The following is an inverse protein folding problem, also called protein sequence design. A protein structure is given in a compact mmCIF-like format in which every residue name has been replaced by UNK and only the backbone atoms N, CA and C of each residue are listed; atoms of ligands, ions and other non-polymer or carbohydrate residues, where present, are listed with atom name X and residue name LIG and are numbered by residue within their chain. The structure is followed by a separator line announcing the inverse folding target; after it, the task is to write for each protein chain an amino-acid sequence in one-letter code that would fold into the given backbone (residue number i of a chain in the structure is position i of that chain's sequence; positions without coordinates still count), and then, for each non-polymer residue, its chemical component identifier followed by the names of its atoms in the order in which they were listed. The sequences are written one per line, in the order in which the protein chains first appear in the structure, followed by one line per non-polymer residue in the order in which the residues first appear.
data_IF_429313455579
#
_entry.id   IF_429313455579
#
_cell.length_a   1.000
_cell.length_b   1.000
_cell.length_c   1.000
_cell.angle_alpha   90.00
_cell.angle_beta   90.00
_cell.angle_gamma   90.00
#
_symmetry.space_group_name_H-M   'P 1'
#
loop_
_entity.id
_entity.type
_entity.pdbx_description
1 polymer ?
#
# COMPACT_ATOMS: atom_id res chain seq x y z
N UNK A 1 -11.79 -17.03 25.58
CA UNK A 1 -11.31 -17.39 24.21
C UNK A 1 -12.39 -16.90 22.81
N UNK A 2 -11.99 -15.68 23.28
CA UNK A 2 -12.52 -14.97 22.18
C UNK A 2 -11.68 -15.35 20.52
N UNK A 3 -12.28 -16.12 19.66
CA UNK A 3 -12.07 -16.42 18.23
C UNK A 3 -11.96 -14.69 17.80
N UNK A 4 -10.58 -14.46 17.58
CA UNK A 4 -9.95 -13.36 17.01
C UNK A 4 -10.36 -13.31 15.27
N UNK A 5 -11.35 -12.92 15.10
CA UNK A 5 -11.40 -13.41 13.33
C UNK A 5 -10.46 -12.10 12.43
N UNK A 6 -10.14 -12.88 11.61
CA UNK A 6 -8.71 -12.47 11.08
C UNK A 6 -9.23 -11.11 9.56
N UNK A 7 -8.72 -9.95 9.96
CA UNK A 7 -9.11 -8.92 8.60
C UNK A 7 -9.22 -9.24 7.76
N UNK A 8 -8.09 -9.84 7.36
CA UNK A 8 -7.59 -10.41 5.95
C UNK A 8 -8.36 -11.03 4.71
N UNK A 9 -9.51 -11.81 5.20
CA UNK A 9 -10.81 -11.93 4.49
C UNK A 9 -11.31 -10.95 3.50
N UNK A 10 -11.72 -9.76 4.83
CA UNK A 10 -12.30 -8.76 4.82
C UNK A 10 -11.71 -7.97 3.31
N UNK A 11 -9.80 -7.80 3.89
CA UNK A 11 -9.36 -6.97 3.18
C UNK A 11 -9.23 -7.64 2.15
N UNK A 12 -9.45 -8.66 1.40
CA UNK A 12 -9.12 -9.29 0.13
C UNK A 12 -10.56 -8.89 -0.74
N UNK A 13 -11.64 -9.22 -0.27
CA UNK A 13 -13.17 -8.95 -0.80
C UNK A 13 -13.06 -7.22 -1.24
N UNK A 14 -12.76 -6.45 -0.19
CA UNK A 14 -12.58 -5.25 -0.19
C UNK A 14 -11.47 -4.97 -1.55
N UNK A 15 -10.20 -5.10 -1.64
CA UNK A 15 -9.20 -4.40 -2.51
C UNK A 15 -9.29 -5.07 -3.70
N UNK A 16 -10.47 -5.91 -3.78
CA UNK A 16 -10.44 -7.27 -5.19
C UNK A 16 -11.80 -5.99 -5.94
N UNK A 17 -12.85 -5.63 -5.05
CA UNK A 17 -13.95 -4.86 -5.66
C UNK A 17 -13.69 -3.49 -5.67
N UNK A 18 -12.75 -2.86 -5.07
CA UNK A 18 -12.21 -1.44 -5.25
C UNK A 18 -11.37 -1.49 -6.08
N UNK A 19 -10.66 -2.49 -6.91
CA UNK A 19 -9.95 -2.30 -7.67
C UNK A 19 -10.83 -3.18 -9.40
N UNK A 20 -11.81 -3.72 -9.36
CA UNK A 20 -12.62 -3.92 -10.25
C UNK A 20 -13.20 -2.99 -10.58
N UNK A 21 -13.96 -2.02 -9.79
CA UNK A 21 -14.67 -0.86 -9.82
C UNK A 21 -13.72 0.25 -10.41
N UNK A 22 -12.75 0.10 -9.71
CA UNK A 22 -11.77 1.11 -10.58
C UNK A 22 -11.88 1.36 -12.11
N UNK A 23 -11.33 0.24 -11.97
CA UNK A 23 -11.35 -0.62 -13.53
C UNK A 23 -12.06 -0.38 -14.42
N UNK A 24 -13.54 -0.46 -13.87
CA UNK A 24 -14.32 -0.72 -15.09
C UNK A 24 -14.90 1.40 -15.04
N UNK A 25 -14.92 2.04 -14.16
CA UNK A 25 -15.25 3.52 -13.88
C UNK A 25 -14.22 4.06 -14.65
N UNK A 26 -12.75 3.90 -14.95
CA UNK A 26 -12.00 3.73 -16.00
C UNK A 26 -12.07 4.07 -17.55
N UNK A 27 -12.85 2.91 -17.44
CA UNK A 27 -12.95 2.70 -18.85
C UNK A 27 -14.33 3.13 -19.38
N UNK A 28 -15.15 4.02 -18.53
CA UNK A 28 -16.31 5.07 -19.00
C UNK A 28 -15.55 6.04 -19.06
N UNK A 29 -14.66 6.22 -17.78
CA UNK A 29 -14.08 7.89 -18.47
C UNK A 29 -13.20 8.37 -19.60
N UNK A 30 -12.87 8.74 -20.62
CA UNK A 30 -12.55 8.24 -21.73
C UNK A 30 -12.55 9.80 -21.87
N UNK A 31 -12.54 10.58 -21.55
CA UNK A 31 -11.99 12.14 -21.82
C UNK A 31 -11.06 12.50 -20.85
N UNK A 32 -10.71 12.19 -19.81
CA UNK A 32 -9.26 12.48 -18.91
C UNK A 32 -7.94 11.98 -19.95
N UNK A 33 -7.18 12.96 -19.09
CA UNK A 33 -6.11 12.83 -19.67
C UNK A 33 -5.22 11.15 -19.42
N UNK A 34 -3.98 11.20 -20.78
CA UNK A 34 -3.18 9.91 -20.80
C UNK A 34 -2.82 10.03 -18.99
N UNK A 35 -2.25 10.62 -18.78
CA UNK A 35 -1.59 10.43 -17.28
C UNK A 35 -2.06 9.78 -16.01
N UNK A 36 -3.54 10.44 -15.65
CA UNK A 36 -4.52 9.94 -15.25
C UNK A 36 -4.99 8.93 -15.70
N UNK A 37 -5.11 8.34 -16.41
CA UNK A 37 -6.17 6.92 -17.12
C UNK A 37 -4.94 6.03 -16.86
N UNK A 38 -3.54 6.08 -17.56
CA UNK A 38 -2.38 4.94 -16.66
C UNK A 38 -2.63 4.85 -15.33
N UNK A 39 -2.45 6.09 -14.44
CA UNK A 39 -2.30 6.30 -12.96
C UNK A 39 -3.25 5.46 -12.14
N UNK A 40 -4.76 5.34 -12.64
CA UNK A 40 -5.76 4.98 -12.57
C UNK A 40 -5.61 3.30 -12.58
N UNK A 41 -5.26 2.73 -14.13
CA UNK A 41 -5.32 1.76 -14.58
C UNK A 41 -4.05 0.91 -13.57
N UNK A 42 -3.25 1.55 -13.33
CA UNK A 42 -2.31 0.94 -12.25
C UNK A 42 -2.39 0.74 -10.73
N UNK A 43 -2.98 1.59 -10.16
CA UNK A 43 -3.77 2.00 -8.72
C UNK A 43 -4.86 0.80 -8.98
N UNK A 44 -5.29 0.17 -9.67
CA UNK A 44 -6.94 -0.53 -10.26
C UNK A 44 -6.42 -1.99 -10.50
N UNK A 45 -5.09 -2.09 -10.97
CA UNK A 45 -4.57 -3.67 -10.83
C UNK A 45 -3.80 -3.83 -9.64
N UNK A 46 -3.24 -2.55 -9.14
CA UNK A 46 -2.29 -3.18 -7.99
C UNK A 46 -3.40 -3.83 -6.95
N UNK A 47 -4.42 -3.06 -6.77
CA UNK A 47 -6.03 -3.18 -5.53
C UNK A 47 -5.85 -4.55 -6.25
N UNK A 48 -6.55 -4.76 -7.11
CA UNK A 48 -6.59 -6.72 -7.61
C UNK A 48 -5.87 -7.15 -7.29
N UNK A 49 -4.64 -7.22 -7.90
CA UNK A 49 -3.59 -8.31 -7.28
C UNK A 49 -3.35 -8.60 -5.57
N UNK A 50 -3.50 -6.87 -4.65
CA UNK A 50 -3.86 -6.99 -3.45
C UNK A 50 -4.76 -7.87 -2.94
N UNK A 51 -6.00 -7.72 -3.66
CA UNK A 51 -6.82 -8.41 -3.34
C UNK A 51 -6.52 -10.18 -3.20
N UNK A 52 -6.14 -10.60 -4.04
CA UNK A 52 -5.73 -11.65 -4.92
C UNK A 52 -4.77 -12.39 -3.98
N UNK A 53 -4.02 -11.73 -3.82
CA UNK A 53 -2.80 -11.63 -2.32
C UNK A 53 -3.50 -12.32 -1.28
N UNK A 54 -4.32 -11.41 -0.78
CA UNK A 54 -4.75 -11.72 0.60
C UNK A 54 -6.41 -12.75 0.72
N UNK A 55 -6.57 -13.11 -0.92
CA UNK A 55 -7.38 -13.88 -0.75
C UNK A 55 -6.83 -15.22 -0.50
N UNK A 56 -5.29 -15.39 -1.16
CA UNK A 56 -4.75 -16.71 -1.09
C UNK A 56 -4.32 -16.82 0.14
N UNK A 57 -3.84 -15.80 0.96
CA UNK A 57 -3.55 -15.98 2.54
C UNK A 57 -4.86 -16.45 3.56
N UNK A 58 -6.31 -15.84 3.13
CA UNK A 58 -7.02 -16.35 4.07
C UNK A 58 -7.58 -17.46 3.41
N UNK A 59 -7.36 -18.50 2.25
CA UNK A 59 -7.81 -19.88 2.65
C UNK A 59 -6.76 -20.41 3.02
N UNK A 60 -5.78 -19.99 3.71
CA UNK A 60 -4.68 -21.07 3.99
C UNK A 60 -4.52 -20.80 5.67
N UNK A 61 -5.27 -20.19 6.26
CA UNK A 61 -5.53 -19.70 7.61
C UNK A 61 -4.19 -19.02 8.08
N UNK A 62 -3.22 -19.01 7.32
CA UNK A 62 -2.13 -18.14 7.85
C UNK A 62 -2.54 -16.88 8.06
N UNK A 63 -2.24 -16.10 9.73
CA UNK A 63 -1.88 -14.75 9.90
C UNK A 63 -0.78 -14.31 8.74
N UNK A 64 -0.96 -12.82 8.15
CA UNK A 64 -0.55 -12.48 7.26
C UNK A 64 1.28 -12.39 7.79
N UNK A 65 1.24 -12.40 8.81
CA UNK A 65 2.65 -12.61 9.49
C UNK A 65 3.48 -13.95 10.09
N UNK A 66 2.52 -14.60 10.06
CA UNK A 66 2.85 -16.10 10.25
C UNK A 66 3.88 -16.62 9.17
N UNK A 67 5.16 -16.66 9.31
CA UNK A 67 5.60 -17.31 7.99
C UNK A 67 5.54 -18.66 8.13
N UNK A 68 4.46 -19.34 7.53
CA UNK A 68 5.42 -20.89 7.25
C UNK A 68 5.21 -21.94 8.31
N UNK A 69 4.81 -22.65 8.78
CA UNK A 69 4.65 -23.57 9.29
C UNK A 69 4.76 -24.82 8.42
N UNK A 70 6.07 -25.13 8.48
CA UNK A 70 6.79 -25.96 8.45
C UNK A 70 6.28 -27.40 7.97
N UNK A 71 5.82 -27.06 6.45
CA UNK A 71 5.07 -27.77 5.40
C UNK A 71 6.82 -27.44 4.38
N UNK A 72 7.56 -28.40 4.30
CA UNK A 72 8.85 -28.56 3.06
C UNK A 72 8.13 -28.45 1.90
N UNK A 73 6.71 -28.09 1.36
CA UNK A 73 6.37 -28.27 0.23
C UNK A 73 5.41 -26.98 0.61
N UNK A 74 5.54 -26.41 -0.46
CA UNK A 74 4.56 -25.04 -0.88
C UNK A 74 3.39 -25.18 -1.84
N UNK A 75 2.08 -24.79 -0.63
CA UNK A 75 0.66 -24.99 -1.79
C UNK A 75 0.70 -24.01 -2.48
N UNK A 76 0.15 -24.24 -3.45
CA UNK A 76 -0.99 -23.79 -4.57
C UNK A 76 -0.90 -21.72 -4.21
N UNK A 77 -1.68 -21.72 -3.20
CA UNK A 77 -2.12 -20.56 -2.26
C UNK A 77 -0.94 -20.02 -1.79
N UNK A 78 0.11 -20.45 -1.40
CA UNK A 78 1.32 -19.85 -0.87
C UNK A 78 2.10 -19.28 -2.11
N UNK A 79 2.15 -19.93 -3.14
CA UNK A 79 2.40 -19.37 -4.43
C UNK A 79 1.71 -18.32 -5.45
N UNK A 80 0.16 -18.42 -4.87
CA UNK A 80 -0.50 -17.35 -5.32
C UNK A 80 -0.52 -16.32 -4.46
N UNK A 81 0.15 -15.99 -3.30
CA UNK A 81 0.51 -15.35 -2.66
C UNK A 81 1.81 -13.92 -2.53
N UNK A 82 2.48 -14.88 -2.88
CA UNK A 82 4.13 -14.58 -3.05
C UNK A 82 4.14 -13.98 -5.46
N UNK A 83 3.46 -14.76 -5.49
CA UNK A 83 2.99 -14.20 -6.89
C UNK A 83 2.33 -12.93 -7.25
N UNK A 84 1.15 -13.13 -6.61
CA UNK A 84 0.30 -11.48 -6.79
C UNK A 84 1.24 -10.29 -6.03
N UNK A 85 1.79 -10.62 -4.77
CA UNK A 85 2.77 -9.92 -4.31
C UNK A 85 4.36 -9.65 -5.39
N UNK A 86 4.53 -10.13 -6.04
CA UNK A 86 6.07 -9.40 -7.24
C UNK A 86 5.46 -9.03 -7.94
N UNK A 87 3.89 -9.07 -8.39
CA UNK A 87 3.32 -8.04 -9.66
C UNK A 87 2.70 -7.14 -9.25
N UNK A 88 2.17 -7.08 -7.30
CA UNK A 88 2.14 -5.75 -7.28
C UNK A 88 3.34 -4.79 -6.98
N UNK A 89 4.47 -5.09 -6.59
CA UNK A 89 5.27 -4.62 -6.43
C UNK A 89 5.98 -3.76 -7.65
N UNK A 90 5.96 -4.39 -8.62
CA UNK A 90 5.87 -4.30 -9.94
C UNK A 90 5.65 -3.03 -10.42
N UNK A 91 4.64 -3.22 -10.33
CA UNK A 91 3.47 -1.88 -10.37
C UNK A 91 3.70 -0.85 -9.66
N UNK A 92 3.81 -1.01 -8.32
CA UNK A 92 4.24 -0.05 -7.61
C UNK A 92 5.88 0.75 -7.96
N UNK A 93 6.73 0.25 -8.11
CA UNK A 93 8.56 0.19 -8.43
C UNK A 93 7.92 0.70 -10.08
N UNK A 94 7.14 1.10 -10.78
CA UNK A 94 7.19 1.34 -11.68
C UNK A 94 5.99 2.71 -11.95
N UNK A 95 5.31 2.25 -10.74
CA UNK A 95 3.99 3.69 -10.66
C UNK A 95 4.96 5.39 -10.36
N UNK A 96 5.68 5.68 -9.75
CA UNK A 96 6.28 6.91 -9.59
C UNK A 96 6.94 7.68 -10.51
N UNK A 97 7.32 6.67 -12.13
CA UNK A 97 7.45 7.31 -12.58
C UNK A 97 6.78 7.69 -13.99
N UNK A 98 5.31 7.42 -13.49
CA UNK A 98 3.94 8.22 -14.56
C UNK A 98 3.17 9.02 -13.14
N UNK A 99 3.27 8.63 -11.85
CA UNK A 99 2.71 9.83 -11.48
C UNK A 99 3.57 10.38 -9.92
N UNK A 100 3.82 10.89 -9.23
CA UNK A 100 2.37 12.38 -9.51
C UNK A 100 3.46 13.31 -10.36
N UNK A 101 4.97 13.04 -10.90
CA UNK A 101 5.24 13.74 -12.23
C UNK A 101 5.75 13.20 -12.90
N UNK A 102 5.33 13.09 -14.14
CA UNK A 102 5.62 11.86 -15.31
C UNK A 102 7.31 12.40 -15.87
N UNK A 103 7.97 11.17 -15.34
CA UNK A 103 9.47 11.32 -16.18
C UNK A 103 9.17 10.65 -17.57
N UNK A 104 8.25 9.85 -17.23
CA UNK A 104 7.87 9.17 -18.97
C UNK A 104 6.96 9.96 -19.90
N UNK A 105 7.05 10.73 -20.32
CA UNK A 105 6.92 12.02 -21.23
C UNK A 105 6.59 11.08 -22.56
N UNK A 106 7.49 10.81 -22.82
CA UNK A 106 7.64 10.31 -24.77
C UNK A 106 7.00 9.58 -25.09
N UNK A 107 6.10 8.97 -26.20
CA UNK A 107 4.95 8.33 -26.70
C UNK A 107 5.57 7.15 -26.44
N UNK A 108 7.20 7.12 -27.18
CA UNK A 108 7.30 5.76 -27.01
C UNK A 108 7.80 5.04 -25.75
N UNK A 109 7.98 6.13 -24.67
CA UNK A 109 8.15 5.52 -23.14
C UNK A 109 7.34 5.26 -22.88
N UNK A 110 5.86 5.98 -22.51
CA UNK A 110 4.92 5.47 -22.46
C UNK A 110 4.11 4.15 -22.95
N UNK A 111 4.38 3.92 -24.36
CA UNK A 111 3.96 2.69 -24.31
C UNK A 111 4.94 1.64 -23.95
N UNK A 112 6.23 1.98 -23.82
CA UNK A 112 7.22 0.95 -22.76
C UNK A 112 6.06 0.57 -21.78
N UNK A 113 5.49 1.25 -20.76
CA UNK A 113 5.40 0.65 -19.61
C UNK A 113 4.88 -0.36 -19.52
N UNK A 114 3.59 -0.58 -20.28
CA UNK A 114 3.21 -1.68 -20.36
C UNK A 114 4.03 -3.22 -20.65
N UNK A 115 4.70 -3.23 -21.58
CA UNK A 115 5.42 -4.30 -21.88
C UNK A 115 6.79 -4.68 -20.82
N UNK A 116 7.00 -3.74 -20.30
CA UNK A 116 7.69 -3.79 -19.33
C UNK A 116 7.45 -4.31 -17.64
N UNK A 117 6.13 -3.46 -17.73
CA UNK A 117 5.86 -4.18 -16.18
C UNK A 117 4.91 -5.39 -16.41
N UNK A 118 4.54 -6.35 -17.23
CA UNK A 118 4.66 -7.40 -17.69
C UNK A 118 5.80 -8.25 -17.81
N UNK A 119 6.21 -7.98 -18.72
CA UNK A 119 7.56 -8.67 -18.63
C UNK A 119 8.61 -8.53 -17.79
N UNK A 120 8.71 -7.82 -16.88
CA UNK A 120 9.67 -8.08 -15.52
C UNK A 120 9.03 -8.48 -14.65
N UNK A 121 7.44 -8.49 -14.27
CA UNK A 121 6.52 -9.73 -13.30
C UNK A 121 6.92 -10.73 -13.74
N UNK A 122 6.63 -11.32 -15.24
CA UNK A 122 6.95 -12.83 -15.27
C UNK A 122 8.26 -13.54 -15.14
N UNK A 123 9.20 -12.24 -15.44
CA UNK A 123 10.78 -12.78 -15.04
C UNK A 123 10.65 -12.73 -13.75
N UNK A 124 10.57 -12.59 -12.72
CA UNK A 124 10.90 -12.09 -11.73
C UNK A 124 9.87 -12.86 -10.77
N UNK A 125 8.48 -13.58 -11.33
CA UNK A 125 8.09 -14.77 -10.97
C UNK A 125 8.50 -15.78 -11.32
N UNK A 126 8.57 -16.04 -12.57
CA UNK A 126 9.35 -17.41 -12.76
C UNK A 126 10.49 -17.43 -12.26
N UNK A 127 11.35 -16.85 -12.45
CA UNK A 127 13.07 -17.10 -11.47
C UNK A 127 12.55 -17.29 -9.96
N UNK A 128 12.23 -16.35 -9.16
CA UNK A 128 11.02 -16.82 -7.89
C UNK A 128 10.79 -18.18 -7.72
N UNK A 129 9.56 -18.30 -8.63
CA UNK A 129 9.15 -20.19 -8.56
C UNK A 129 10.43 -20.98 -8.59
N UNK A 130 11.60 -20.82 -9.44
CA UNK A 130 12.57 -21.47 -9.36
C UNK A 130 13.33 -21.85 -8.05
N UNK A 131 13.44 -21.09 -7.26
CA UNK A 131 13.76 -20.65 -5.99
C UNK A 131 12.95 -21.02 -5.12
N UNK A 132 11.70 -21.08 -5.31
CA UNK A 132 10.85 -21.53 -3.98
C UNK A 132 10.57 -20.19 -3.52
N UNK A 133 10.85 -19.31 -3.71
CA UNK A 133 10.79 -17.75 -3.32
C UNK A 133 11.58 -17.90 -2.14
N UNK A 134 13.24 -18.28 -2.12
CA UNK A 134 13.87 -18.14 -0.93
C UNK A 134 14.59 -16.55 -1.13
N UNK A 135 14.34 -16.25 -2.40
CA UNK A 135 14.63 -14.95 -2.61
C UNK A 135 13.50 -14.04 -2.50
N UNK A 136 12.49 -14.18 -1.82
CA UNK A 136 11.00 -12.70 -2.40
C UNK A 136 11.59 -11.46 -1.88
N UNK A 137 12.38 -11.24 -0.61
CA UNK A 137 12.56 -9.99 -0.50
C UNK A 137 13.21 -9.41 -1.02
N UNK A 138 14.24 -10.02 -1.93
CA UNK A 138 14.82 -9.17 -2.72
C UNK A 138 14.25 -8.33 -3.70
N UNK A 139 12.88 -8.40 -3.96
CA UNK A 139 12.36 -8.30 -4.96
C UNK A 139 11.90 -6.41 -4.76
N UNK A 140 11.64 -6.49 -3.29
CA UNK A 140 11.57 -4.97 -2.89
C UNK A 140 12.76 -3.68 -2.96
N UNK A 141 13.97 -4.16 -3.71
CA UNK A 141 14.86 -2.83 -4.20
C UNK A 141 14.00 -2.78 -5.40
N UNK A 142 13.62 -3.40 -6.12
CA UNK A 142 12.72 -2.41 -7.31
C UNK A 142 12.31 -1.03 -6.86
N UNK A 143 11.43 -0.85 -5.62
CA UNK A 143 11.11 0.39 -5.41
C UNK A 143 12.19 1.42 -5.10
N UNK A 144 13.45 1.64 -5.01
CA UNK A 144 14.55 2.28 -4.38
C UNK A 144 14.35 3.42 -5.67
N UNK A 145 14.45 3.51 -6.90
CA UNK A 145 14.17 4.44 -8.02
C UNK A 145 12.85 5.42 -7.37
N UNK A 146 12.40 4.29 -7.22
CA UNK A 146 10.50 5.20 -7.14
C UNK A 146 10.20 5.85 -6.38
N UNK A 147 11.18 5.63 -5.02
CA UNK A 147 11.08 5.73 -3.93
C UNK A 147 11.73 7.36 -3.84
N UNK A 148 13.27 7.30 -4.39
CA UNK A 148 14.12 8.75 -4.43
C UNK A 148 13.29 9.77 -5.69
N UNK A 149 12.69 9.08 -6.38
CA UNK A 149 11.81 10.03 -7.56
C UNK A 149 10.92 10.82 -6.72
N UNK A 150 10.02 9.87 -5.97
CA UNK A 150 8.46 10.76 -4.78
C UNK A 150 9.30 11.85 -3.92
N UNK A 151 10.10 11.23 -3.27
CA UNK A 151 11.33 12.10 -2.40
C UNK A 151 11.50 13.43 -3.05
N UNK A 152 12.30 13.19 -4.24
CA UNK A 152 12.87 14.50 -4.80
C UNK A 152 11.37 15.32 -5.03
N UNK A 153 10.48 15.06 -6.02
CA UNK A 153 9.19 15.56 -6.11
C UNK A 153 8.69 16.12 -4.87
N UNK A 154 8.46 15.38 -3.81
CA UNK A 154 8.19 15.98 -2.18
C UNK A 154 8.93 16.89 -2.34
N UNK A 155 10.28 17.57 -2.45
CA UNK A 155 10.88 18.14 -1.51
C UNK A 155 11.00 19.84 -2.67
N UNK A 156 11.30 19.28 -3.75
CA UNK A 156 10.68 20.11 -4.64
C UNK A 156 9.30 21.14 -5.11
N UNK A 157 8.55 20.64 -5.03
CA UNK A 157 7.24 21.05 -4.93
C UNK A 157 6.87 21.87 -3.40
N UNK A 158 7.41 21.47 -2.46
CA UNK A 158 7.57 21.97 -1.06
C UNK A 158 8.60 23.18 -0.67
N UNK A 159 9.88 23.19 -1.45
CA UNK A 159 10.62 24.45 -1.79
C UNK A 159 9.58 25.58 -2.36
N UNK A 160 9.52 25.53 -3.67
CA UNK A 160 8.61 25.75 -4.54
C UNK A 160 7.30 26.60 -3.59
N UNK A 161 6.90 25.75 -2.96
CA UNK A 161 5.47 26.90 -2.30
C UNK A 161 5.93 27.37 -0.97
N UNK A 162 6.94 27.16 -0.50
CA UNK A 162 7.86 27.62 0.77
C UNK A 162 8.23 29.12 -0.03
N UNK A 163 9.31 28.91 -1.10
CA UNK A 163 9.99 30.10 -0.84
C UNK A 163 9.12 31.48 -2.62
N UNK A 164 8.87 30.32 -3.40
CA UNK A 164 7.64 30.83 -4.42
C UNK A 164 6.47 31.47 -4.16
N UNK A 165 5.86 30.83 -2.67
CA UNK A 165 4.27 31.08 -2.26
C UNK A 165 3.49 30.78 -3.36
N UNK A 166 3.87 29.99 -3.66
CA UNK A 166 2.64 29.05 -5.13
C UNK A 166 1.99 27.95 -4.42
N UNK A 167 0.68 28.41 -3.84
CA UNK A 167 -0.51 27.31 -2.82
C UNK A 167 -0.34 26.14 -3.94
N UNK A 168 -0.37 26.33 -5.19
CA UNK A 168 -0.58 25.48 -6.14
C UNK A 168 0.61 24.06 -6.15
N UNK A 169 1.77 24.49 -6.00
CA UNK A 169 2.90 23.67 -5.68
C UNK A 169 2.62 22.38 -4.45
N UNK A 170 1.83 22.71 -3.54
CA UNK A 170 1.23 22.40 -2.09
C UNK A 170 0.22 20.79 -2.76
N UNK A 171 -0.50 20.73 -3.69
CA UNK A 171 -0.88 19.50 -4.49
C UNK A 171 -0.42 18.87 -4.71
N UNK A 172 0.67 19.00 -5.31
CA UNK A 172 2.37 18.07 -5.89
C UNK A 172 2.47 17.01 -4.92
N UNK A 173 3.49 18.10 -3.60
CA UNK A 173 4.02 17.62 -2.74
C UNK A 173 2.77 17.02 -1.53
N UNK A 174 1.92 17.14 -1.31
CA UNK A 174 0.83 16.24 -0.95
C UNK A 174 0.38 15.12 -1.73
N UNK A 175 0.23 15.08 -3.03
CA UNK A 175 0.06 13.73 -3.54
C UNK A 175 0.82 12.74 -3.41
N UNK A 176 2.70 13.19 -3.72
CA UNK A 176 3.90 12.48 -3.58
C UNK A 176 3.72 11.94 -2.13
N UNK A 177 3.46 12.82 -1.31
CA UNK A 177 3.58 12.51 0.19
C UNK A 177 2.59 11.03 0.36
N UNK A 178 1.57 11.38 0.16
CA UNK A 178 0.61 10.26 0.08
C UNK A 178 0.88 9.03 -0.70
N UNK A 179 1.42 9.09 -1.98
CA UNK A 179 1.62 7.63 -2.36
C UNK A 179 2.94 7.42 -1.59
N UNK A 180 3.90 8.09 -1.46
CA UNK A 180 4.91 7.67 -0.29
C UNK A 180 4.15 6.48 1.00
N UNK A 181 3.02 7.51 1.44
CA UNK A 181 2.78 6.78 2.67
C UNK A 181 1.95 5.08 1.98
N UNK A 182 0.98 5.88 1.06
CA UNK A 182 0.22 4.66 0.33
C UNK A 182 1.28 3.16 0.05
N UNK A 183 2.20 3.46 -0.19
CA UNK A 183 3.14 2.11 -0.58
C UNK A 183 4.05 1.26 0.70
N UNK A 184 4.52 2.38 1.17
CA UNK A 184 5.73 2.27 2.61
C UNK A 184 4.83 2.40 3.84
N UNK A 185 3.80 2.83 4.25
CA UNK A 185 3.02 3.46 5.10
C UNK A 185 3.15 2.74 6.65
N UNK A 186 3.48 1.30 6.24
CA UNK A 186 3.85 0.29 6.72
C UNK A 186 5.39 0.12 7.81
N UNK A 187 6.40 0.18 6.48
CA UNK A 187 7.94 0.47 6.70
C UNK A 187 7.84 1.35 7.60
N UNK A 188 6.97 2.81 7.39
CA UNK A 188 7.52 3.94 8.24
C UNK A 188 7.08 3.75 9.19
N UNK A 189 6.05 2.60 9.62
CA UNK A 189 6.25 2.55 11.83
C UNK A 189 7.15 2.04 12.31
N UNK A 190 8.30 1.20 11.54
CA UNK A 190 9.22 0.58 12.51
C UNK A 190 10.70 1.56 12.09
N UNK A 191 10.73 2.66 12.06
CA UNK A 191 11.31 3.99 11.84
C UNK A 191 12.38 4.34 12.99
N UNK A 192 12.27 3.74 13.63
CA UNK A 192 13.07 3.96 15.07
C UNK A 192 13.41 3.11 15.34
N UNK A 193 13.35 1.94 15.42
CA UNK A 193 14.06 0.45 15.27
C UNK A 193 15.10 0.21 14.31
N UNK A 194 14.84 0.71 12.72
CA UNK A 194 15.25 0.84 11.97
C UNK A 194 16.97 1.65 12.50
N UNK A 195 16.61 2.59 12.55
CA UNK A 195 17.97 4.00 13.61
C UNK A 195 18.73 3.03 14.33
N UNK A 196 17.95 2.83 15.66
CA UNK A 196 18.84 1.82 16.23
C UNK A 196 19.32 0.98 15.99
N UNK A 197 18.99 0.25 14.85
CA UNK A 197 19.62 -0.66 14.31
C UNK A 197 19.29 -2.40 14.92
N UNK A 198 17.81 -2.35 16.07
CA UNK A 198 17.08 -3.40 16.35
C UNK A 198 16.63 -4.53 15.36
N UNK A 199 15.93 -3.87 14.27
CA UNK A 199 15.19 -4.62 13.47
C UNK A 199 16.03 -5.98 12.83
N UNK A 200 17.45 -5.74 13.13
CA UNK A 200 18.18 -6.95 12.53
C UNK A 200 18.65 -8.13 13.30
N UNK A 201 17.85 -7.97 14.76
CA UNK A 201 17.88 -8.60 15.71
C UNK A 201 16.35 -9.79 15.57
N UNK A 202 15.18 -8.91 15.00
CA UNK A 202 14.28 -9.75 14.91
C UNK A 202 13.89 -10.24 13.50
N UNK A 203 14.92 -9.65 12.57
CA UNK A 203 14.96 -10.78 11.76
C UNK A 203 15.53 -11.92 11.90
N UNK A 204 16.58 -12.24 12.58
CA UNK A 204 17.45 -13.06 13.10
C UNK A 204 16.50 -14.09 13.80
N UNK A 205 15.40 -13.61 15.05
CA UNK A 205 14.66 -14.28 15.48
C UNK A 205 13.35 -15.21 14.75
N UNK A 206 12.82 -14.17 13.99
CA UNK A 206 12.48 -14.62 12.52
C UNK A 206 12.99 -15.99 11.65
N UNK A 207 14.39 -15.58 11.27
CA UNK A 207 15.00 -16.61 10.57
C UNK A 207 15.00 -18.15 11.09
N UNK A 208 15.06 -17.92 12.55
CA UNK A 208 15.31 -19.20 13.31
C UNK A 208 13.58 -20.13 13.71
N UNK A 209 12.74 -19.31 14.05
CA UNK A 209 11.67 -19.19 14.31
C UNK A 209 11.05 -20.43 12.44
N UNK A 210 11.50 -19.51 11.52
CA UNK A 210 10.77 -20.09 10.29
C UNK A 210 12.29 -21.32 9.64
N UNK A 211 13.05 -21.69 10.35
CA UNK A 211 13.88 -23.12 10.55
C UNK A 211 14.95 -22.44 9.42
N UNK A 212 15.86 -21.50 9.87
CA UNK A 212 17.16 -21.00 9.55
C UNK A 212 17.27 -20.97 7.77
N UNK A 213 16.35 -21.40 6.80
CA UNK A 213 16.18 -21.00 5.39
C UNK A 213 16.05 -19.48 5.04
N UNK A 214 14.81 -19.14 4.92
CA UNK A 214 14.50 -17.95 4.03
C UNK A 214 15.18 -16.98 4.84
N UNK A 215 16.04 -16.52 5.49
CA UNK A 215 15.94 -14.82 6.48
C UNK A 215 17.70 -15.19 6.63
N UNK A 216 18.35 -16.26 6.53
CA UNK A 216 19.82 -16.64 6.21
C UNK A 216 20.48 -16.14 4.98
N UNK A 217 19.61 -15.87 4.19
CA UNK A 217 20.02 -15.30 2.37
C UNK A 217 20.16 -13.88 2.42
N UNK A 218 21.46 -13.58 2.38
CA UNK A 218 22.46 -12.57 2.38
C UNK A 218 20.78 -11.42 1.33
N UNK A 219 20.64 -11.82 -0.09
CA UNK A 219 19.73 -11.20 -0.93
C UNK A 219 18.24 -10.46 -0.12
N UNK A 220 17.98 -11.53 0.62
CA UNK A 220 16.75 -11.24 1.33
C UNK A 220 16.97 -10.30 2.52
N UNK A 221 18.13 -10.28 3.13
CA UNK A 221 18.32 -9.53 3.83
C UNK A 221 18.79 -8.11 3.46
N UNK A 222 19.47 -7.74 2.42
CA UNK A 222 19.54 -6.70 1.78
C UNK A 222 17.99 -6.26 1.22
N UNK A 223 17.06 -7.20 0.50
CA UNK A 223 15.89 -6.18 0.56
C UNK A 223 15.03 -5.71 1.45
N UNK A 224 15.07 -6.26 3.15
CA UNK A 224 14.36 -6.48 4.23
C UNK A 224 15.21 -5.07 4.61
N UNK A 225 16.52 -4.27 4.93
CA UNK A 225 17.20 -3.43 4.79
C UNK A 225 16.74 -2.00 4.51
N UNK A 226 17.00 -2.14 2.66
CA UNK A 226 17.42 -1.26 1.81
C UNK A 226 15.51 -0.76 2.34
N UNK A 227 14.71 -1.64 2.40
CA UNK A 227 13.02 -0.89 2.30
C UNK A 227 13.00 -0.19 3.56
N UNK A 228 13.29 -1.04 5.02
CA UNK A 228 13.20 -0.27 5.85
C UNK A 228 13.86 0.86 6.51
N UNK A 229 15.27 0.99 5.46
CA UNK A 229 16.21 2.22 5.70
C UNK A 229 15.63 3.33 4.73
N UNK A 230 14.98 2.92 3.82
CA UNK A 230 14.19 4.21 2.77
C UNK A 230 12.98 4.18 3.15
N UNK A 231 12.15 3.86 3.77
CA UNK A 231 11.14 3.98 4.66
C UNK A 231 11.21 4.84 5.86
N UNK A 232 12.19 4.87 7.03
CA UNK A 232 12.39 5.73 8.16
C UNK A 232 13.33 7.04 7.13
N UNK A 233 14.09 6.82 5.97
CA UNK A 233 14.13 8.21 5.74
C UNK A 233 13.31 9.36 5.32
N UNK A 234 12.17 8.36 4.78
CA UNK A 234 11.31 9.52 4.61
C UNK A 234 10.48 10.04 5.09
N UNK A 235 9.97 9.22 6.33
CA UNK A 235 9.27 9.42 7.41
C UNK A 235 9.85 10.58 8.15
N UNK A 236 11.01 10.45 8.34
CA UNK A 236 11.77 11.97 8.93
C UNK A 236 12.20 12.85 7.47
N UNK A 237 12.22 12.16 6.46
CA UNK A 237 11.85 13.91 5.66
C UNK A 237 10.95 14.53 5.83
N UNK A 238 10.28 13.39 5.29
CA UNK A 238 8.21 14.13 5.23
C UNK A 238 8.14 14.57 6.99
N UNK A 239 8.28 14.26 7.92
CA UNK A 239 8.29 15.07 9.25
C UNK A 239 9.18 16.25 9.03
N UNK A 240 10.62 16.61 8.99
CA UNK A 240 11.25 18.03 8.89
C UNK A 240 10.86 19.19 7.86
N UNK A 241 9.84 18.02 6.92
CA UNK A 241 9.28 19.38 5.47
C UNK A 241 8.19 19.83 6.32
N UNK A 242 7.24 19.02 6.57
CA UNK A 242 5.71 19.43 7.49
C UNK A 242 6.37 20.00 8.55
N UNK A 243 7.23 19.56 9.41
CA UNK A 243 7.79 21.06 10.47
C UNK A 243 7.90 22.28 10.25
N UNK A 244 8.41 22.39 9.19
CA UNK A 244 9.01 23.43 8.15
C UNK A 244 7.70 24.06 8.24
N UNK A 245 6.58 23.75 7.11
CA UNK A 245 5.80 23.81 6.55
C UNK A 245 4.44 24.34 7.85
N UNK A 246 4.36 23.64 8.50
CA UNK A 246 3.69 24.37 9.93
C UNK A 246 4.06 25.54 10.57
N UNK A 247 5.65 25.45 10.98
CA UNK A 247 6.30 26.88 11.08
C UNK A 247 5.47 28.12 10.84
N UNK A 248 5.49 27.94 9.34
CA UNK A 248 5.34 28.93 8.20
C UNK A 248 4.09 29.22 8.21
N UNK A 249 3.07 28.64 7.55
CA UNK A 249 2.05 28.23 7.34
C UNK A 249 0.79 27.68 8.13
N UNK A 250 1.30 27.03 9.48
CA UNK A 250 0.29 26.11 10.18
C UNK A 250 0.29 25.51 10.13
N UNK A 251 -0.53 24.50 10.86
CA UNK A 251 -0.73 22.94 10.71
C UNK A 251 -1.91 22.73 9.90
N UNK A 252 -1.90 21.50 9.05
CA UNK A 252 -3.00 21.16 8.06
C UNK A 252 -3.29 19.50 8.57
N UNK A 253 -4.04 19.01 8.13
CA UNK A 253 -4.83 17.53 8.36
C UNK A 253 -3.45 17.13 7.61
N UNK A 254 -2.74 16.89 6.81
CA UNK A 254 -1.77 16.10 6.04
C UNK A 254 -0.65 16.11 7.75
N UNK A 255 -0.13 17.74 7.43
CA UNK A 255 0.81 17.40 9.14
C UNK A 255 -0.11 16.76 10.21
N UNK A 256 -1.21 16.50 10.51
CA UNK A 256 -1.33 16.04 11.56
C UNK A 256 -0.98 14.41 11.31
N UNK A 257 -1.84 13.78 10.17
CA UNK A 257 -1.55 12.23 10.04
C UNK A 257 0.10 11.89 9.92
N UNK A 258 0.92 12.72 8.63
CA UNK A 258 2.48 12.34 9.29
C UNK A 258 2.97 12.25 10.98
N UNK A 259 2.47 13.57 11.30
CA UNK A 259 3.34 13.07 12.84
C UNK A 259 2.39 12.00 13.64
N UNK A 260 0.99 11.61 13.56
CA UNK A 260 0.24 10.46 14.04
C UNK A 260 1.44 9.26 13.46
N UNK A 261 1.18 9.20 12.17
CA UNK A 261 2.60 7.98 11.68
C UNK A 261 3.74 7.83 12.76
N UNK A 262 4.86 8.95 12.60
CA UNK A 262 5.70 9.19 13.32
C UNK A 262 6.01 8.89 14.77
N UNK A 263 4.57 9.59 15.58
CA UNK A 263 4.33 9.08 16.75
C UNK A 263 3.95 7.77 17.03
N UNK A 264 3.30 6.84 16.58
CA UNK A 264 2.97 5.23 16.32
C UNK A 264 4.41 4.96 16.12
N UNK A 265 5.21 4.95 15.06
CA UNK A 265 6.37 4.52 15.03
C UNK A 265 7.44 4.77 16.12
N UNK A 266 7.21 6.12 17.03
CA UNK A 266 7.99 6.05 17.98
C UNK A 266 7.63 4.76 19.35
N UNK A 267 6.28 4.53 19.46
CA UNK A 267 5.69 4.18 20.35
C UNK A 267 6.37 2.37 19.87
N UNK A 268 6.21 2.17 18.48
CA UNK A 268 6.43 0.80 17.89
C UNK A 268 7.80 0.40 18.30
N UNK A 269 8.82 1.24 18.19
CA UNK A 269 10.19 1.29 18.32
C UNK A 269 10.38 1.17 19.58
N UNK A 270 10.01 1.57 20.78
CA UNK A 270 9.67 1.50 22.22
C UNK A 270 9.86 0.17 22.47
N UNK A 271 8.42 -0.61 21.97
CA UNK A 271 7.78 -1.96 22.16
C UNK A 271 8.86 -2.67 21.60
N UNK A 272 9.57 -2.68 20.82
CA UNK A 272 10.39 -3.58 19.94
C UNK A 272 11.51 -3.26 20.69
N UNK A 273 11.99 -2.32 21.70
CA UNK A 273 13.35 -2.29 22.39
C UNK A 273 12.67 -3.02 23.99
N UNK A 274 11.44 -3.03 24.19
CA UNK A 274 11.62 -3.57 25.25
C UNK A 274 10.94 -4.89 25.66
N UNK A 275 10.78 -5.88 24.13
CA UNK A 275 10.59 -7.09 24.39
C UNK A 275 11.84 -7.96 23.92
N UNK A 276 13.18 -6.53 23.50
CA UNK A 276 14.30 -7.26 22.96
C UNK A 276 15.37 -8.52 23.66
N UNK A 277 15.04 -8.64 24.62
CA UNK A 277 15.74 -9.95 25.92
C UNK A 277 14.86 -10.89 25.16
N UNK A 278 13.76 -11.09 24.74
CA UNK A 278 12.91 -12.28 24.39
C UNK A 278 13.10 -12.61 23.27
N UNK A 279 13.43 -11.24 22.10
CA UNK A 279 13.82 -11.98 21.04
C UNK A 279 15.57 -12.20 21.32
N UNK A 280 16.06 -11.78 21.88
CA UNK A 280 17.48 -12.55 22.18
C UNK A 280 17.50 -13.75 22.48
N UNK A 281 17.06 -14.16 23.55
CA UNK A 281 16.51 -15.79 24.25
C UNK A 281 16.00 -16.50 22.90
N UNK A 282 15.75 -16.60 21.92
CA UNK A 282 15.36 -17.04 20.52
C UNK A 282 16.48 -17.13 19.95
N UNK A 283 18.09 -16.30 20.11
CA UNK A 283 18.77 -16.68 19.24
C UNK A 283 19.65 -17.36 20.05
N UNK A 284 19.32 -17.73 21.75
CA UNK A 284 20.85 -17.66 22.28
C UNK A 284 20.63 -19.09 22.82
N UNK A 285 18.97 -19.35 23.12
CA UNK A 285 18.43 -20.47 24.14
C UNK A 285 17.00 -21.12 23.50
N UNK A 286 16.19 -20.55 23.89
CA UNK A 286 14.47 -20.90 23.52
C UNK A 286 13.99 -19.82 22.89
N UNK A 287 13.15 -20.43 22.16
CA UNK A 287 12.31 -18.75 21.91
C UNK A 287 11.10 -19.06 22.37
N UNK A 288 10.74 -17.34 22.96
CA UNK A 288 9.51 -17.63 24.04
C UNK A 288 8.43 -17.10 23.33
N UNK A 289 7.36 -17.09 23.47
CA UNK A 289 6.59 -16.13 23.05
C UNK A 289 6.26 -14.83 23.30
N UNK A 290 6.06 -13.84 22.27
CA UNK A 290 5.67 -12.38 22.56
C UNK A 290 4.66 -12.51 23.47
N UNK A 291 4.91 -11.52 24.46
CA UNK A 291 3.91 -10.66 25.27
C UNK A 291 2.42 -10.08 24.30
N UNK A 292 0.80 -10.54 25.56
CA UNK A 292 -0.22 -10.42 24.30
C UNK A 292 -0.12 -8.99 23.71
N UNK A 293 0.31 -8.27 24.80
CA UNK A 293 0.04 -7.09 24.38
C UNK A 293 0.94 -6.41 23.68
N UNK A 294 2.03 -6.76 23.09
CA UNK A 294 2.73 -6.74 21.78
C UNK A 294 2.36 -7.05 20.99
N UNK A 295 1.48 -8.17 20.99
CA UNK A 295 0.67 -8.65 19.31
C UNK A 295 -0.26 -8.34 19.42
N UNK A 296 -1.18 -7.77 20.36
CA UNK A 296 -2.27 -6.53 19.96
C UNK A 296 -1.86 -5.18 19.51
N UNK A 297 -0.79 -4.99 20.11
CA UNK A 297 -0.09 -2.96 19.39
C UNK A 297 0.40 -3.22 17.77
N UNK A 298 1.03 -4.93 17.51
CA UNK A 298 1.55 -5.29 16.36
C UNK A 298 0.58 -5.18 15.45
N UNK A 299 -0.61 -5.96 15.82
CA UNK A 299 -1.64 -6.16 15.08
C UNK A 299 -2.46 -4.57 14.90
N UNK A 300 -2.62 -3.82 15.61
CA UNK A 300 -3.03 -2.65 15.83
C UNK A 300 -2.64 -1.82 14.85
N UNK A 301 -1.25 -1.72 14.98
CA UNK A 301 -0.02 -0.66 14.06
C UNK A 301 -0.10 -1.08 12.90
N UNK A 302 0.61 -2.30 12.50
CA UNK A 302 0.89 -3.06 11.51
C UNK A 302 -0.17 -3.76 10.39
N UNK A 303 -1.12 -4.14 11.11
CA UNK A 303 -1.80 -4.93 10.13
C UNK A 303 -3.05 -3.96 9.27
N UNK A 304 -3.44 -3.34 10.79
CA UNK A 304 -4.68 -2.57 10.07
C UNK A 304 -4.22 -1.44 9.01
N UNK A 305 -2.63 -0.65 9.24
CA UNK A 305 -2.19 0.00 8.63
C UNK A 305 -2.14 -0.26 7.09
N UNK A 306 -2.11 -2.05 6.85
CA UNK A 306 -1.77 -2.43 5.53
C UNK A 306 -3.09 -2.98 4.72
N UNK A 307 -3.57 -3.64 5.78
CA UNK A 307 -5.07 -4.12 5.04
C UNK A 307 -6.20 -3.30 5.22
N UNK A 308 -6.09 -2.04 5.56
CA UNK A 308 -7.00 -0.98 5.38
C UNK A 308 -6.70 0.56 5.35
N UNK A 309 -5.52 0.87 5.73
CA UNK A 309 -4.83 2.21 5.74
C UNK A 309 -4.62 2.47 3.79
N UNK A 310 -3.72 1.57 3.59
CA UNK A 310 -3.17 1.53 1.99
C UNK A 310 -4.62 1.77 1.26
N UNK A 311 -5.37 0.63 0.91
CA UNK A 311 -6.53 0.87 0.06
C UNK A 311 -7.39 2.26 0.10
N UNK A 312 -7.76 2.70 1.78
CA UNK A 312 -8.23 3.94 1.76
C UNK A 312 -7.09 5.05 1.08
N UNK A 313 -6.03 4.78 0.85
CA UNK A 313 -5.05 5.96 1.05
C UNK A 313 -5.28 6.28 -0.99
N UNK A 314 -4.90 4.97 -1.61
CA UNK A 314 -4.90 4.80 -2.99
C UNK A 314 -6.79 5.08 -3.19
N UNK A 315 -7.78 5.40 -2.48
CA UNK A 315 -8.94 6.08 -3.13
C UNK A 315 -8.81 7.10 -2.93
N UNK A 316 -8.47 7.78 -2.21
CA UNK A 316 -8.60 9.45 -1.25
C UNK A 316 -7.60 9.33 -2.82
N UNK A 317 -6.75 9.28 -3.00
CA UNK A 317 -5.33 9.56 -4.39
C UNK A 317 -6.81 9.40 -5.72
N UNK A 318 -7.16 8.59 -6.21
CA UNK A 318 -8.17 8.43 -7.25
C UNK A 318 -9.33 9.33 -7.44
N UNK A 319 -9.73 9.93 -6.50
CA UNK A 319 -11.07 10.93 -6.09
C UNK A 319 -10.52 12.48 -6.00
N UNK A 320 -9.87 12.76 -4.74
CA UNK A 320 -9.59 13.63 -4.11
C UNK A 320 -8.60 14.69 -5.38
N UNK A 321 -7.68 13.54 -6.12
CA UNK A 321 -7.16 14.48 -7.44
C UNK A 321 -7.54 14.55 -8.89
N UNK A 322 -9.11 13.83 -8.32
CA UNK A 322 -9.71 13.45 -10.00
C UNK A 322 -9.08 12.72 -10.74
N UNK A 323 -8.63 11.76 -10.51
CA UNK A 323 -8.27 11.03 -11.45
C UNK A 323 -9.51 9.64 -12.40
N UNK A 324 -10.48 9.37 -11.64
CA UNK A 324 -11.79 9.06 -11.92
C UNK A 324 -12.38 10.33 -12.07
N UNK A 325 -13.09 10.44 -12.98
CA UNK A 325 -14.30 11.12 -13.45
C UNK A 325 -15.65 10.44 -12.56
N UNK A 326 -15.66 10.99 -11.40
CA UNK A 326 -16.66 11.42 -10.08
C UNK A 326 -17.87 12.43 -10.53
N UNK A 327 -17.55 13.59 -11.27
CA UNK A 327 -18.72 14.14 -11.47
C UNK A 327 -19.55 13.95 -12.70
N UNK A 328 -19.36 13.02 -13.69
CA UNK A 328 -20.38 12.48 -14.34
C UNK A 328 -21.47 11.55 -14.23
N UNK A 329 -22.27 12.14 -14.63
CA UNK A 329 -23.58 11.63 -14.03
C UNK A 329 -24.02 9.84 -14.21
N UNK A 330 -23.29 9.36 -15.19
CA UNK A 330 -23.17 8.30 -15.67
C UNK A 330 -22.47 7.44 -14.17
N UNK A 331 -21.04 8.12 -13.51
CA UNK A 331 -20.37 7.38 -12.81
C UNK A 331 -20.73 7.39 -11.72
N UNK A 332 -21.85 8.25 -11.15
CA UNK A 332 -22.17 8.99 -9.78
C UNK A 332 -22.58 7.77 -8.92
N UNK A 333 -23.00 7.05 -9.34
CA UNK A 333 -24.17 5.59 -8.81
C UNK A 333 -22.75 4.60 -8.08
N UNK A 334 -21.38 4.28 -9.33
CA UNK A 334 -20.89 3.68 -9.24
C UNK A 334 -19.25 4.23 -8.00
N UNK A 335 -19.25 5.28 -7.94
CA UNK A 335 -18.25 6.26 -7.01
C UNK A 335 -18.86 6.56 -5.46
N UNK A 336 -20.53 6.74 -5.55
CA UNK A 336 -21.05 6.09 -4.60
C UNK A 336 -21.01 4.92 -4.04
N UNK A 337 -21.20 3.93 -4.73
CA UNK A 337 -20.73 2.64 -4.02
C UNK A 337 -19.40 2.53 -3.35
N UNK A 338 -18.57 2.62 -3.93
CA UNK A 338 -16.90 3.15 -3.74
C UNK A 338 -16.86 3.52 -2.08
N UNK A 339 -17.86 4.67 -2.37
CA UNK A 339 -17.28 5.63 -0.63
C UNK A 339 -18.26 4.85 0.08
N UNK A 340 -19.48 4.11 -0.02
CA UNK A 340 -20.16 3.23 0.53
C UNK A 340 -19.38 2.33 1.10
N UNK A 341 -18.49 1.16 0.09
CA UNK A 341 -17.75 0.74 0.06
C UNK A 341 -16.61 1.09 1.69
N UNK A 342 -15.95 1.96 1.03
CA UNK A 342 -15.11 2.60 1.73
C UNK A 342 -15.50 3.01 3.31
N UNK A 343 -16.52 3.29 3.18
CA UNK A 343 -17.25 3.92 4.78
C UNK A 343 -17.54 2.56 5.72
N UNK A 344 -17.85 1.32 5.06
CA UNK A 344 -18.47 0.52 5.59
C UNK A 344 -17.25 -0.63 5.98
N UNK A 345 -16.00 -0.22 5.00
CA UNK A 345 -14.97 -0.86 5.58
C UNK A 345 -14.23 -0.37 7.02
N UNK A 346 -13.62 0.93 6.75
CA UNK A 346 -13.67 2.08 8.04
C UNK A 346 -13.88 1.85 8.96
N UNK A 347 -15.44 1.46 9.24
CA UNK A 347 -16.63 1.32 10.05
C UNK A 347 -16.68 0.02 10.84
N UNK A 348 -16.29 -1.29 10.15
CA UNK A 348 -16.13 -2.78 10.48
C UNK A 348 -14.65 -3.11 10.72
N UNK A 349 -13.77 -2.33 10.80
CA UNK A 349 -12.68 -2.17 11.55
C UNK A 349 -12.38 -1.51 11.92
N UNK A 350 -13.24 -0.43 12.66
CA UNK A 350 -12.63 0.37 13.51
C UNK A 350 -13.74 -0.69 14.86
N UNK A 351 -14.39 -0.58 14.08
CA UNK A 351 -15.06 -2.05 15.69
C UNK A 351 -14.48 -3.12 15.58
N UNK A 352 -13.80 -3.53 14.82
CA UNK A 352 -13.14 -4.65 15.17
C UNK A 352 -12.07 -4.77 16.04
N UNK A 353 -11.18 -3.64 15.59
CA UNK A 353 -9.91 -2.55 16.33
C UNK A 353 -10.38 -2.38 17.94
N UNK A 354 -11.88 -1.68 17.82
CA UNK A 354 -12.33 -1.23 19.40
C UNK A 354 -12.27 -2.45 20.24
N UNK A 355 -13.62 -3.83 19.52
CA UNK A 355 -13.23 -4.99 20.22
C UNK A 355 -12.08 -5.76 20.91
N UNK A 356 -11.09 -5.59 20.32
CA UNK A 356 -9.57 -6.00 20.23
C UNK A 356 -9.40 -4.86 21.63
N UNK A 357 -9.32 -3.75 21.70
CA UNK A 357 -9.02 -2.96 22.56
C UNK A 357 -9.48 -3.09 24.00
N UNK A 358 -10.76 -3.35 24.06
CA UNK A 358 -11.81 -2.94 25.28
C UNK A 358 -12.51 -4.18 25.49
N UNK A 359 -11.98 -4.38 26.15
CA UNK A 359 -13.00 -5.94 26.54
C UNK A 359 -14.65 -5.81 26.78
N UNK A 360 -15.51 -5.15 26.11
CA UNK A 360 -16.49 -4.95 26.31
C UNK A 360 -17.67 -6.17 25.88
N UNK A 361 -19.00 -6.35 27.22
CA UNK A 361 -19.78 -7.46 26.56
C UNK A 361 -20.63 -6.86 24.59
N UNK A 362 -20.62 -7.89 24.26
CA UNK A 362 -21.27 -8.13 22.95
C UNK A 362 -22.72 -7.05 22.84
N UNK A 363 -23.27 -7.02 24.04
CA UNK A 363 -24.60 -5.77 23.73
C UNK A 363 -24.09 -4.77 23.64
N UNK A 364 -22.48 -4.22 24.67
CA UNK A 364 -22.77 -2.65 24.43
C UNK A 364 -21.73 -2.44 23.58
N UNK A 365 -20.90 -3.41 23.15
CA UNK A 365 -20.31 -3.26 21.69
C UNK A 365 -21.59 -3.18 20.51
N UNK A 366 -21.89 -4.07 20.56
CA UNK A 366 -23.09 -3.37 19.06
C UNK A 366 -24.11 -2.36 19.15
N UNK A 367 -24.35 -1.59 20.39
CA UNK A 367 -24.80 -0.38 21.03
C UNK A 367 -24.22 0.55 20.62
N UNK A 368 -22.82 0.48 20.91
CA UNK A 368 -21.94 1.78 20.14
C UNK A 368 -21.92 1.89 18.87
N UNK A 369 -21.41 0.67 18.33
CA UNK A 369 -21.43 0.13 17.36
C UNK A 369 -22.65 0.47 16.23
N UNK A 370 -23.93 0.98 16.58
CA UNK A 370 -24.87 1.07 16.25
C UNK A 370 -25.14 2.55 16.41
N UNK A 371 -24.81 3.36 17.08
CA UNK A 371 -24.31 4.77 17.06
C UNK A 371 -23.32 5.25 16.55
N UNK A 372 -21.98 4.65 16.01
CA UNK A 372 -21.54 4.72 15.53
C UNK A 372 -21.25 5.19 13.71
N UNK A 373 -21.82 3.57 13.32
CA UNK A 373 -22.74 3.90 12.08
C UNK A 373 -23.69 4.89 11.76
N UNK A 374 -24.55 5.10 12.75
CA UNK A 374 -25.41 6.36 11.97
C UNK A 374 -24.75 7.56 12.09
N UNK A 375 -23.68 7.64 12.95
CA UNK A 375 -22.85 9.07 12.77
C UNK A 375 -22.26 9.17 11.70
N UNK A 376 -21.74 7.99 11.13
CA UNK A 376 -21.19 7.68 9.62
C UNK A 376 -21.85 7.76 8.67
N UNK A 377 -22.91 7.21 8.60
CA UNK A 377 -24.41 7.37 7.69
C UNK A 377 -24.58 8.77 7.41
N UNK A 378 -24.43 9.40 8.85
CA UNK A 378 -24.78 11.25 8.69
C UNK A 378 -23.80 11.64 8.07
N UNK A 379 -22.73 11.43 8.08
CA UNK A 379 -21.82 11.94 7.54
C UNK A 379 -21.28 11.66 5.59
N UNK A 380 -21.99 11.06 5.60
CA UNK A 380 -21.71 9.96 4.07
C UNK A 380 -21.62 11.37 3.21
N UNK A 381 -22.84 11.78 2.74
CA UNK A 381 -22.83 13.16 1.95
C UNK A 381 -22.30 14.75 2.21
N UNK A 382 -21.98 14.64 3.60
CA UNK A 382 -20.84 15.79 3.73
C UNK A 382 -19.23 15.30 3.42
N UNK A 383 -18.94 14.12 3.61
CA UNK A 383 -17.47 13.41 3.36
C UNK A 383 -17.37 13.48 1.61
N UNK A 384 -18.50 13.12 1.00
CA UNK A 384 -18.37 12.74 -0.69
C UNK A 384 -18.33 14.27 -0.99
N UNK A 385 -19.25 14.77 -0.41
CA UNK A 385 -19.14 16.58 -0.78
C UNK A 385 -17.87 17.23 -1.06
N UNK A 386 -16.88 16.99 0.29
CA UNK A 386 -15.80 17.14 0.25
C UNK A 386 -14.62 16.81 -0.27
N UNK A 387 -14.96 15.76 -0.60
CA UNK A 387 -13.53 14.80 -1.50
C UNK A 387 -13.81 15.07 -2.78
N UNK A 388 -15.53 15.54 -3.53
CA UNK A 388 -15.44 15.81 -4.81
C UNK A 388 -14.86 17.04 -4.75
N UNK A 389 -15.47 17.91 -4.28
CA UNK A 389 -15.58 19.56 -4.20
C UNK A 389 -14.44 20.01 -4.49
N UNK A 390 -13.19 19.57 -4.68
CA UNK A 390 -11.49 19.75 -4.33
C UNK A 390 -10.95 19.49 -6.00
N UNK A 391 -11.87 18.35 -6.39
CA UNK A 391 -10.76 18.25 -7.86
C UNK A 391 -10.36 18.92 -9.09
N UNK A 392 -9.37 19.41 -8.91
CA UNK A 392 -8.36 19.77 -10.07
C UNK A 392 -7.34 18.33 -10.46
N UNK A 393 -7.21 18.18 -10.62
CA UNK A 393 -6.52 17.03 -11.61
C UNK A 393 -5.32 17.28 -11.52
N UNK A 394 -4.34 16.63 -11.09
CA UNK A 394 -2.66 16.98 -11.15
C UNK A 394 -2.46 17.51 -12.76
N UNK A 395 -2.86 16.48 -13.58
CA UNK A 395 -2.50 16.45 -15.09
C UNK A 395 -2.64 17.99 -15.55
N UNK A 396 -4.19 18.67 -15.08
CA UNK A 396 -4.26 19.77 -15.70
C UNK A 396 -3.33 21.02 -15.38
N UNK A 397 -3.27 20.77 -14.03
CA UNK A 397 -2.05 21.12 -13.43
C UNK A 397 -0.40 21.57 -14.18
N UNK A 398 -0.23 20.17 -14.31
CA UNK A 398 1.20 20.30 -15.05
C UNK A 398 1.31 21.08 -16.20
N UNK A 399 0.08 20.65 -17.32
CA UNK A 399 -0.43 21.27 -18.39
C UNK A 399 -0.58 23.13 -18.06
N UNK A 400 -1.42 23.64 -17.07
CA UNK A 400 -0.75 25.23 -16.68
C UNK A 400 0.81 25.61 -16.52
N UNK A 401 1.63 24.59 -16.21
CA UNK A 401 2.97 24.52 -15.84
C UNK A 401 3.86 24.62 -17.06
N UNK A 402 3.25 24.13 -17.88
CA UNK A 402 4.05 23.72 -19.66
C UNK A 402 4.99 22.10 -19.10
N UNK A 403 4.61 21.70 -18.23
CA UNK A 403 6.04 20.78 -17.29
C UNK A 403 4.91 19.59 -18.19
N UNK A 404 3.98 19.29 -18.70
CA UNK A 404 3.29 17.56 -19.18
C UNK A 404 3.25 17.97 -21.10
N UNK A 405 4.33 17.14 -21.18
CA UNK A 405 3.84 16.82 -22.82
C UNK A 405 2.31 16.20 -22.85
N UNK A 406 1.78 16.39 -24.10
CA UNK A 406 0.33 15.52 -24.72
C UNK A 406 0.82 15.16 -25.98
N UNK A 407 1.52 13.66 -25.58
CA UNK A 407 1.65 13.09 -26.57
C UNK A 407 0.53 12.20 -27.48
N UNK A 408 0.69 12.09 -28.74
CA UNK A 408 -0.40 11.20 -29.32
C UNK A 408 -0.71 9.78 -29.09
N UNK A 409 -1.30 9.93 -28.54
CA UNK A 409 -1.33 8.08 -27.29
C UNK A 409 -2.97 7.80 -27.64
N UNK A 410 -3.10 6.38 -28.51
CA UNK A 410 -4.58 5.86 -28.83
C UNK A 410 -4.85 5.19 -27.75
N UNK A 411 -6.41 5.05 -27.77
CA UNK A 411 -6.97 4.55 -26.39
C UNK A 411 -6.60 3.20 -26.71
N UNK A 412 -6.58 2.38 -27.52
CA UNK A 412 -5.76 0.75 -27.66
C UNK A 412 -4.34 1.06 -26.71
N UNK A 413 -3.63 1.49 -26.71
CA UNK A 413 -2.29 1.32 -26.12
C UNK A 413 -2.80 1.22 -24.85
N UNK A 414 -3.70 2.41 -24.17
CA UNK A 414 -3.87 2.08 -22.70
C UNK A 414 -4.58 1.41 -22.44
N UNK A 415 -5.65 0.75 -22.97
CA UNK A 415 -6.34 -0.55 -23.15
C UNK A 415 -5.37 -1.96 -23.21
N UNK A 416 -4.01 -2.03 -24.15
CA UNK A 416 -3.32 -2.87 -23.76
C UNK A 416 -3.04 -3.34 -22.41
N UNK A 417 -2.55 -2.22 -21.31
CA UNK A 417 -2.15 -2.20 -20.17
C UNK A 417 -2.88 -3.23 -19.53
N UNK A 418 -4.12 -2.81 -19.35
CA UNK A 418 -5.14 -3.80 -18.58
C UNK A 418 -5.10 -4.83 -19.15
N UNK A 419 -5.64 -5.37 -20.35
CA UNK A 419 -5.54 -6.77 -21.16
C UNK A 419 -4.40 -7.30 -20.73
N UNK A 420 -3.23 -6.72 -20.53
CA UNK A 420 -1.61 -7.48 -20.09
C UNK A 420 -1.76 -7.78 -18.97
N UNK A 421 -2.16 -7.34 -17.70
CA UNK A 421 -2.47 -7.20 -16.56
C UNK A 421 -3.49 -8.14 -16.36
N UNK A 422 -4.46 -8.39 -17.47
CA UNK A 422 -5.59 -9.66 -17.32
C UNK A 422 -4.90 -10.98 -17.17
N UNK A 423 -4.08 -10.91 -18.85
CA UNK A 423 -3.72 -12.42 -19.39
C UNK A 423 -2.48 -12.27 -18.17
N UNK A 424 -1.76 -11.90 -17.44
CA UNK A 424 -0.72 -11.66 -16.54
C UNK A 424 -1.26 -12.26 -15.26
N UNK A 425 -2.33 -12.37 -15.15
CA UNK A 425 -3.36 -12.80 -13.59
C UNK A 425 -3.76 -14.13 -14.09
N UNK A 426 -4.35 -14.74 -15.55
CA UNK A 426 -4.43 -15.61 -15.51
C UNK A 426 -2.94 -16.93 -15.85
N UNK A 427 -1.78 -16.22 -16.34
CA UNK A 427 -0.69 -16.89 -15.65
C UNK A 427 0.04 -17.49 -15.04
N UNK A 428 -0.32 -16.34 -13.87
CA UNK A 428 0.24 -16.66 -12.15
C UNK A 428 -0.96 -17.87 -12.11
N UNK A 429 -1.60 -17.67 -12.47
CA UNK A 429 -2.98 -18.95 -11.63
C UNK A 429 -2.64 -20.39 -12.54
N UNK A 430 -2.24 -20.26 -14.08
CA UNK A 430 -1.31 -21.49 -14.73
C UNK A 430 -0.11 -22.41 -13.90
N UNK A 431 0.54 -20.82 -14.14
CA UNK A 431 1.65 -21.71 -13.38
C UNK A 431 1.80 -22.34 -12.02
N UNK A 432 1.22 -21.62 -11.47
CA UNK A 432 1.14 -21.85 -9.42
C UNK A 432 0.50 -23.48 -9.99
N UNK A 433 -0.54 -23.66 -10.35
CA UNK A 433 -1.36 -24.91 -10.45
C UNK A 433 -0.31 -25.79 -11.59
N UNK A 434 0.57 -25.67 -12.40
CA UNK A 434 1.29 -26.03 -12.36
C UNK A 434 2.39 -26.89 -11.92
N UNK A 435 3.20 -25.90 -11.28
CA UNK A 435 4.08 -25.76 -10.38
C UNK A 435 3.72 -26.86 -9.29
N UNK A 436 2.93 -26.62 -8.81
CA UNK A 436 2.38 -27.30 -7.33
C UNK A 436 1.83 -28.76 -7.60
N UNK A 437 1.57 -28.52 -9.24
CA UNK A 437 1.14 -30.46 -9.42
C UNK A 437 2.30 -31.30 -9.98
N UNK A 438 3.41 -30.77 -9.58
CA UNK A 438 4.71 -31.46 -10.41
C UNK A 438 5.65 -31.97 -9.32
N UNK A 439 5.29 -31.48 -8.15
CA UNK A 439 5.87 -31.58 -7.03
C UNK A 439 4.71 -31.82 -5.77
#
# INVERSE_FOLDING_TARGET
MVEQDSMVPVAAIVCFLLGVTTLILLNRSKDRMWMDRITGLMLGWCLVFFGLRYAAASVRDTTWWEGVNSTPDLDIFQYLFYSFTIASIVIGAMFPFVYPYPIFQKASSIKLVTPITFGLSLIIIISMMLTEYHYVWFSHILFLPGYLILLLVYFRFMSEEMLGDDETARRMSLASGIILIAFFGQQMTWWLAQIISINDEFVGRFAIEAGVGDYTYVPNWIGFTVMNSVAAISILSLTAGETWRATKKGINGFTIVIYMILGVGLISGIADFAVLGIVESCMYSVCEDFPESYDIWYKFTTEALVLLFTPLMVMYLLLHFDVIDSAAENNQWMTRIIVILMLLIVSSTMIELLQSILPVSDMISSAILAMVVAIFIGWEERIMKTLIAQGESISKKLQTLNELNEPEIEERDLQLFSKSMAVLTGFIFILCLLYSSIR
#
